data_IF_792658612410
#
_entry.id   IF_792658612410
#
_cell.length_a   1.000
_cell.length_b   1.000
_cell.length_c   1.000
_cell.angle_alpha   90.00
_cell.angle_beta   90.00
_cell.angle_gamma   90.00
#
_symmetry.space_group_name_H-M   'P 1'
#
loop_
_entity.id
_entity.type
_entity.pdbx_description
1 polymer ?
#
# COMPACT_ATOMS: atom_id res chain seq x y z
N UNK A 1 7.58 -51.55 -1.39
CA UNK A 1 8.45 -50.84 -0.04
C UNK A 1 8.25 -49.52 -0.16
N UNK A 2 7.79 -48.33 0.67
CA UNK A 2 7.92 -47.45 0.10
C UNK A 2 9.24 -46.57 0.93
N UNK A 3 9.90 -46.48 -0.66
CA UNK A 3 11.57 -45.55 -0.90
C UNK A 3 11.67 -44.87 0.28
N UNK A 4 13.12 -44.25 0.97
CA UNK A 4 13.14 -43.99 1.83
C UNK A 4 13.32 -42.18 1.16
N UNK A 5 13.06 -41.02 1.74
CA UNK A 5 13.41 -39.62 1.46
C UNK A 5 14.88 -39.78 1.19
N UNK A 6 15.88 -40.08 1.68
CA UNK A 6 17.21 -40.24 1.57
C UNK A 6 17.14 -40.70 0.24
N UNK A 7 17.14 -41.47 -0.34
CA UNK A 7 16.79 -42.73 -0.89
C UNK A 7 16.64 -41.51 -2.55
N UNK A 8 15.08 -41.39 -2.41
CA UNK A 8 14.81 -40.40 -2.86
C UNK A 8 15.60 -39.10 -3.60
N UNK A 9 16.07 -37.77 -2.64
CA UNK A 9 17.43 -37.32 -2.54
C UNK A 9 18.28 -37.56 -3.39
N UNK A 10 18.61 -38.75 -2.88
CA UNK A 10 20.30 -38.79 -3.67
C UNK A 10 19.86 -39.31 -5.26
N UNK A 11 18.79 -40.05 -5.44
CA UNK A 11 18.40 -39.83 -7.04
C UNK A 11 18.25 -39.13 -7.76
N UNK A 12 17.45 -37.80 -6.93
CA UNK A 12 17.13 -36.80 -7.55
C UNK A 12 18.36 -35.92 -8.17
N UNK A 13 19.26 -36.25 -7.09
CA UNK A 13 20.79 -35.36 -6.66
C UNK A 13 21.56 -35.66 -7.78
N UNK A 14 21.36 -36.71 -8.62
CA UNK A 14 22.29 -37.13 -9.71
C UNK A 14 21.57 -37.47 -11.27
N UNK A 15 20.31 -37.56 -11.13
CA UNK A 15 18.98 -37.67 -12.55
C UNK A 15 18.19 -36.58 -12.48
N UNK A 16 18.27 -35.75 -11.38
CA UNK A 16 17.57 -34.36 -11.85
C UNK A 16 15.99 -34.77 -12.29
N UNK A 17 15.48 -36.21 -11.82
CA UNK A 17 14.31 -36.91 -12.06
C UNK A 17 13.23 -36.05 -11.91
N UNK A 18 11.93 -35.63 -12.49
CA UNK A 18 11.07 -34.88 -11.72
C UNK A 18 9.91 -36.24 -11.17
N UNK A 19 9.96 -37.37 -11.44
CA UNK A 19 9.47 -38.23 -10.63
C UNK A 19 9.73 -38.04 -8.89
N UNK A 20 10.77 -38.17 -8.97
CA UNK A 20 11.70 -38.42 -7.59
C UNK A 20 11.07 -36.83 -6.82
N UNK A 21 11.25 -35.66 -7.95
CA UNK A 21 11.12 -34.30 -6.90
C UNK A 21 9.21 -34.56 -6.38
N UNK A 22 8.31 -34.64 -7.61
CA UNK A 22 7.08 -35.36 -7.38
C UNK A 22 6.44 -35.98 -6.18
N UNK A 23 7.63 -37.40 -5.98
CA UNK A 23 7.09 -37.95 -4.39
C UNK A 23 7.48 -37.19 -3.24
N UNK A 24 8.61 -36.94 -3.42
CA UNK A 24 8.77 -36.02 -2.07
C UNK A 24 8.21 -34.85 -2.08
N UNK A 25 7.37 -34.44 -3.05
CA UNK A 25 6.18 -33.31 -2.98
C UNK A 25 5.65 -33.58 -1.96
N UNK A 26 4.83 -34.58 -2.59
CA UNK A 26 3.66 -35.45 -1.78
C UNK A 26 3.93 -35.66 -0.59
N UNK A 27 4.89 -35.63 -0.13
CA UNK A 27 5.07 -36.37 1.34
C UNK A 27 4.83 -34.91 2.19
N UNK A 28 5.61 -33.59 1.72
CA UNK A 28 5.59 -32.43 2.34
C UNK A 28 4.28 -31.62 2.01
N UNK A 29 3.64 -32.20 1.06
CA UNK A 29 2.12 -31.45 0.62
C UNK A 29 1.80 -30.95 1.91
N UNK A 30 1.17 -31.59 2.72
CA UNK A 30 0.29 -31.80 3.90
C UNK A 30 1.12 -31.20 4.65
N UNK A 31 2.18 -30.16 5.17
CA UNK A 31 3.02 -29.29 5.61
C UNK A 31 3.07 -27.78 4.90
N UNK A 32 2.96 -27.66 3.53
CA UNK A 32 3.03 -26.85 2.26
C UNK A 32 1.33 -26.33 2.36
N UNK A 33 0.80 -27.46 2.31
CA UNK A 33 -0.59 -26.78 2.70
C UNK A 33 -1.10 -26.44 3.65
N UNK A 34 -0.29 -26.41 4.78
CA UNK A 34 -0.49 -26.27 6.48
C UNK A 34 -0.03 -24.59 6.54
N UNK A 35 1.17 -24.48 5.61
CA UNK A 35 1.89 -23.10 5.61
C UNK A 35 1.28 -22.10 4.71
N UNK A 36 0.62 -22.59 3.82
CA UNK A 36 -0.04 -21.62 2.41
C UNK A 36 -1.14 -21.30 3.10
N UNK A 37 -1.90 -21.81 3.54
CA UNK A 37 -3.50 -21.40 4.90
C UNK A 37 -3.01 -20.24 6.00
N UNK A 38 -1.98 -20.31 5.99
CA UNK A 38 -1.49 -19.21 7.61
C UNK A 38 -1.19 -18.02 6.73
N UNK A 39 -0.75 -17.95 5.45
CA UNK A 39 -0.23 -16.53 4.79
C UNK A 39 -2.12 -15.82 3.94
N UNK A 40 -2.68 -15.56 4.95
CA UNK A 40 -3.93 -14.59 4.31
C UNK A 40 -4.17 -13.69 3.92
N UNK A 41 -2.81 -12.64 3.43
CA UNK A 41 -2.40 -11.86 2.61
C UNK A 41 -1.83 -12.22 1.35
N UNK A 42 -1.86 -13.61 0.64
CA UNK A 42 -1.28 -14.08 -0.37
C UNK A 42 -1.99 -14.86 -0.64
N UNK A 43 -2.23 -15.05 -2.34
CA UNK A 43 -3.30 -16.17 -2.47
C UNK A 43 -2.95 -17.28 -2.20
N UNK A 44 -3.83 -18.40 -2.13
CA UNK A 44 -3.68 -19.48 -1.18
C UNK A 44 -2.88 -20.32 -2.82
N UNK A 45 -3.34 -20.21 -3.78
CA UNK A 45 -2.22 -21.13 -5.12
C UNK A 45 -0.73 -20.53 -5.17
N UNK A 46 -0.88 -18.97 -5.39
CA UNK A 46 0.50 -18.29 -4.86
C UNK A 46 1.60 -18.95 -3.61
N UNK A 47 0.94 -18.49 -2.45
CA UNK A 47 1.43 -19.27 -1.60
C UNK A 47 1.76 -20.78 -1.48
N UNK A 48 1.47 -22.04 -2.14
CA UNK A 48 1.78 -23.31 -2.50
C UNK A 48 2.80 -22.93 -3.43
N UNK A 49 2.77 -22.62 -4.56
CA UNK A 49 3.84 -22.44 -5.80
C UNK A 49 5.19 -21.95 -4.89
N UNK A 50 4.86 -20.73 -4.26
CA UNK A 50 6.13 -20.28 -3.57
C UNK A 50 6.50 -20.89 -2.66
N UNK A 51 6.26 -21.87 -1.92
CA UNK A 51 6.35 -22.91 -1.09
C UNK A 51 7.06 -24.48 -1.57
N UNK A 52 6.49 -24.87 -2.70
CA UNK A 52 7.03 -25.90 -3.48
C UNK A 52 8.09 -25.33 -4.07
N UNK A 53 8.75 -24.41 -4.48
CA UNK A 53 10.00 -23.82 -5.17
C UNK A 53 10.55 -24.01 -3.94
N UNK A 54 10.03 -23.52 -2.60
CA UNK A 54 11.56 -23.48 -1.74
C UNK A 54 12.05 -24.60 -1.53
N UNK A 55 10.78 -25.87 -1.59
CA UNK A 55 11.32 -27.22 -1.24
C UNK A 55 12.31 -27.83 -2.80
N UNK A 56 12.28 -27.42 -3.94
CA UNK A 56 12.86 -27.50 -4.91
C UNK A 56 14.37 -27.04 -4.59
N UNK A 57 14.44 -25.56 -4.69
CA UNK A 57 15.18 -25.26 -4.32
C UNK A 57 16.33 -25.54 -3.25
N UNK A 58 15.43 -26.22 -2.33
CA UNK A 58 16.16 -27.08 -1.16
C UNK A 58 17.22 -28.36 -1.87
N UNK A 59 16.55 -29.07 -2.25
CA UNK A 59 16.75 -30.28 -2.95
C UNK A 59 17.75 -30.14 -3.66
N UNK A 60 17.97 -28.92 -4.94
CA UNK A 60 18.79 -28.04 -5.67
C UNK A 60 19.78 -28.36 -5.10
N UNK A 61 20.18 -27.73 -3.25
CA UNK A 61 21.34 -26.64 -2.88
C UNK A 61 21.80 -27.91 -1.78
N UNK A 62 20.92 -29.01 -1.56
CA UNK A 62 21.65 -30.01 -0.63
C UNK A 62 22.77 -30.93 -0.75
N UNK A 63 23.72 -30.60 -0.03
CA UNK A 63 25.12 -31.28 -0.06
C UNK A 63 25.81 -32.23 0.98
N UNK A 64 24.71 -32.60 2.16
CA UNK A 64 25.13 -33.51 2.90
C UNK A 64 23.54 -34.43 3.16
N UNK A 65 24.06 -35.70 2.23
CA UNK A 65 23.03 -36.51 2.15
C UNK A 65 23.44 -38.17 2.77
N UNK A 66 23.40 -38.22 3.68
CA UNK A 66 23.58 -39.61 4.98
C UNK A 66 22.82 -39.48 5.82
N UNK A 67 21.87 -38.98 6.23
CA UNK A 67 21.31 -39.26 7.26
C UNK A 67 20.08 -38.63 6.73
N UNK A 68 18.70 -39.74 6.73
CA UNK A 68 17.24 -39.36 6.38
C UNK A 68 16.68 -38.59 7.29
N UNK A 69 16.74 -38.59 8.72
CA UNK A 69 16.25 -37.51 9.79
C UNK A 69 16.77 -35.86 9.33
N UNK A 70 18.07 -36.08 9.55
CA UNK A 70 18.84 -34.43 8.88
C UNK A 70 18.11 -34.51 7.18
N UNK A 71 18.16 -34.85 6.61
CA UNK A 71 17.44 -34.36 5.15
C UNK A 71 15.89 -34.02 5.28
N UNK A 72 15.40 -34.93 6.19
CA UNK A 72 13.65 -34.53 6.21
C UNK A 72 14.04 -33.35 6.92
N UNK A 73 14.43 -32.64 8.00
CA UNK A 73 14.73 -31.50 8.88
C UNK A 73 15.20 -30.84 8.41
N UNK A 74 15.84 -30.47 7.32
CA UNK A 74 16.70 -29.73 6.20
C UNK A 74 15.35 -29.11 5.18
N UNK A 75 14.93 -29.67 4.72
CA UNK A 75 13.54 -29.78 4.11
C UNK A 75 12.25 -28.71 4.82
N UNK A 76 12.04 -29.38 5.76
CA UNK A 76 10.90 -28.61 6.76
C UNK A 76 11.52 -27.13 6.80
N UNK A 77 13.06 -27.16 7.40
CA UNK A 77 12.96 -26.01 7.83
C UNK A 77 13.53 -24.72 6.68
N UNK A 78 13.72 -25.52 5.71
CA UNK A 78 13.73 -24.90 4.07
C UNK A 78 12.04 -23.97 3.79
N UNK A 79 11.25 -25.03 3.93
CA UNK A 79 9.47 -24.60 3.84
C UNK A 79 9.22 -23.71 4.77
N UNK A 80 9.52 -24.04 6.06
CA UNK A 80 9.28 -22.72 6.85
C UNK A 80 9.92 -21.62 6.91
N UNK A 81 11.36 -21.32 6.79
CA UNK A 81 11.85 -19.65 6.47
C UNK A 81 11.48 -19.30 5.54
N UNK A 82 11.09 -19.80 4.25
CA UNK A 82 10.19 -19.00 3.60
C UNK A 82 8.82 -18.91 3.56
N UNK A 83 8.11 -19.60 4.39
CA UNK A 83 7.17 -18.90 4.97
C UNK A 83 7.10 -17.76 5.98
N UNK A 84 8.28 -18.26 6.58
CA UNK A 84 8.70 -17.03 7.86
C UNK A 84 8.78 -15.48 6.81
N UNK A 85 9.43 -15.64 5.52
CA UNK A 85 9.58 -14.69 5.16
C UNK A 85 8.41 -14.05 4.35
N UNK A 86 8.12 -14.90 3.51
CA UNK A 86 6.39 -14.05 3.12
C UNK A 86 5.79 -13.68 3.96
N UNK A 87 5.76 -14.21 5.20
CA UNK A 87 4.64 -13.93 6.36
C UNK A 87 5.32 -12.48 6.94
N UNK A 88 6.58 -11.80 7.11
CA UNK A 88 7.27 -10.71 7.02
C UNK A 88 6.82 -9.97 6.22
N UNK A 89 6.93 -10.33 5.16
CA UNK A 89 6.36 -9.11 3.86
C UNK A 89 5.31 -8.86 3.71
N UNK A 90 4.10 -9.88 3.53
CA UNK A 90 2.87 -9.65 3.84
C UNK A 90 2.22 -8.61 4.48
N UNK A 91 2.96 -8.82 5.45
CA UNK A 91 2.78 -7.82 6.81
C UNK A 91 2.92 -6.98 6.67
N UNK A 92 4.08 -6.13 5.90
CA UNK A 92 4.80 -4.70 5.87
C UNK A 92 4.12 -4.54 4.69
N UNK A 93 3.43 -5.09 3.27
CA UNK A 93 2.88 -4.72 2.31
C UNK A 93 1.23 -4.47 3.10
N UNK A 94 0.38 -4.82 3.79
CA UNK A 94 -0.62 -4.88 4.73
C UNK A 94 -0.30 -2.74 5.63
N UNK A 95 0.88 -2.59 6.17
CA UNK A 95 1.30 -2.13 6.65
C UNK A 95 1.13 -0.69 5.95
N UNK A 96 1.82 -0.70 4.33
CA UNK A 96 1.41 0.23 3.73
C UNK A 96 0.40 0.68 2.56
N UNK A 97 -0.59 -0.81 2.86
CA UNK A 97 -1.85 -0.51 2.16
C UNK A 97 -2.93 -0.18 2.95
N UNK A 98 -3.06 0.02 4.26
CA UNK A 98 -3.53 0.96 5.00
C UNK A 98 -3.33 2.23 5.64
N UNK A 99 -2.57 2.28 5.10
CA UNK A 99 -1.67 4.07 5.06
C UNK A 99 -1.96 4.19 3.59
N UNK A 100 -2.79 3.83 2.90
CA UNK A 100 -2.68 4.25 1.50
C UNK A 100 -4.46 4.67 1.70
N UNK A 101 -4.57 5.67 0.57
CA UNK A 101 -6.52 6.09 0.73
C UNK A 101 -6.75 4.83 -0.47
N UNK A 102 -8.07 4.16 -0.21
CA UNK A 102 -8.84 3.93 -0.94
C UNK A 102 -8.78 3.61 -2.28
N UNK A 103 -8.98 3.26 -2.85
CA UNK A 103 -8.32 3.15 -4.63
C UNK A 103 -9.93 3.70 -5.39
N UNK A 104 -11.14 2.88 -4.57
CA UNK A 104 -12.20 4.03 -4.65
C UNK A 104 -12.63 5.35 -4.26
N UNK A 105 -12.20 6.13 -3.68
CA UNK A 105 -11.39 7.66 -3.14
C UNK A 105 -10.88 8.57 -4.31
N UNK A 106 -9.88 7.75 -4.81
CA UNK A 106 -9.30 8.13 -6.30
C UNK A 106 -10.19 8.28 -7.65
N UNK A 107 -10.93 7.08 -7.66
CA UNK A 107 -12.22 7.16 -9.24
C UNK A 107 -13.40 8.16 -8.41
N UNK A 108 -13.78 8.50 -7.56
CA UNK A 108 -14.76 9.67 -7.28
C UNK A 108 -13.87 10.98 -7.73
N UNK A 109 -12.54 11.23 -7.50
CA UNK A 109 -12.13 12.40 -7.70
C UNK A 109 -12.17 12.83 -9.40
N UNK A 110 -12.34 11.41 -10.81
CA UNK A 110 -11.61 11.97 -11.75
C UNK A 110 -12.38 12.39 -13.05
N UNK A 111 -13.89 12.17 -12.70
CA UNK A 111 -15.08 12.12 -13.47
C UNK A 111 -16.14 13.88 -13.78
N UNK A 112 -16.07 14.16 -12.89
CA UNK A 112 -17.33 15.35 -12.52
C UNK A 112 -16.49 16.51 -11.07
N UNK A 113 -15.20 15.95 -10.50
CA UNK A 113 -14.89 17.09 -9.50
C UNK A 113 -13.61 17.71 -10.13
N UNK A 114 -13.15 17.21 -10.90
CA UNK A 114 -11.67 18.11 -11.60
C UNK A 114 -12.42 19.06 -12.23
N UNK A 115 -13.76 18.68 -13.10
CA UNK A 115 -13.95 20.06 -13.93
C UNK A 115 -14.65 21.32 -12.88
N UNK A 116 -15.37 20.99 -12.29
CA UNK A 116 -15.99 21.69 -11.10
C UNK A 116 -14.75 22.57 -10.15
N UNK A 117 -13.68 21.79 -9.83
CA UNK A 117 -12.75 22.44 -8.94
C UNK A 117 -11.71 23.02 -9.80
N UNK A 118 -11.41 22.74 -11.44
CA UNK A 118 -10.99 23.50 -12.11
C UNK A 118 -11.72 25.34 -12.58
N UNK A 119 -13.07 24.86 -12.15
CA UNK A 119 -13.80 25.97 -12.39
C UNK A 119 -13.42 26.85 -10.83
N UNK A 120 -13.95 26.39 -9.90
CA UNK A 120 -14.09 26.70 -8.77
C UNK A 120 -12.45 27.99 -8.64
N UNK A 121 -11.77 27.26 -8.73
CA UNK A 121 -10.09 27.52 -8.86
C UNK A 121 -9.89 28.75 -9.90
N UNK A 122 -10.20 28.86 -10.83
CA UNK A 122 -10.49 29.74 -11.66
C UNK A 122 -11.17 30.85 -10.97
N UNK A 123 -12.39 30.88 -10.97
CA UNK A 123 -13.52 31.93 -10.42
C UNK A 123 -12.91 32.19 -8.97
N UNK A 124 -11.88 31.94 -8.13
CA UNK A 124 -11.28 32.15 -6.84
C UNK A 124 -10.31 33.11 -7.19
N UNK A 125 -9.48 32.74 -8.36
CA UNK A 125 -8.23 33.29 -9.02
C UNK A 125 -8.49 34.77 -9.52
N UNK A 126 -10.08 34.76 -10.19
CA UNK A 126 -10.59 36.08 -10.81
C UNK A 126 -10.75 36.68 -9.57
N UNK A 127 -11.66 36.57 -8.60
CA UNK A 127 -11.87 37.25 -7.61
C UNK A 127 -10.75 37.75 -6.96
N UNK A 128 -9.74 37.57 -6.76
CA UNK A 128 -8.69 37.31 -5.73
C UNK A 128 -7.59 38.34 -6.41
N UNK A 129 -7.46 38.62 -8.02
CA UNK A 129 -7.44 39.43 -8.64
C UNK A 129 -7.97 40.76 -8.97
N UNK A 130 -9.24 40.83 -8.84
CA UNK A 130 -10.43 41.98 -8.30
C UNK A 130 -9.62 42.99 -6.80
N UNK A 131 -9.17 42.23 -5.96
CA UNK A 131 -8.68 42.50 -4.80
C UNK A 131 -7.43 43.79 -4.97
N UNK A 132 -7.17 44.74 -4.36
CA UNK A 132 -5.84 45.29 -3.92
C UNK A 132 -5.27 45.08 -3.25
N UNK A 133 -4.19 45.52 -2.88
CA UNK A 133 -3.04 45.39 -1.86
C UNK A 133 -3.88 46.48 -0.73
N UNK A 134 -3.76 46.14 0.92
CA UNK A 134 -3.51 44.56 1.41
C UNK A 134 -4.48 43.80 1.20
N UNK A 135 -5.90 43.66 1.06
CA UNK A 135 -7.14 43.27 1.15
C UNK A 135 -6.71 41.66 0.65
N UNK A 136 -5.81 41.59 -0.58
CA UNK A 136 -5.77 40.53 -1.28
C UNK A 136 -4.97 40.14 -0.36
N UNK A 137 -3.76 40.34 0.02
CA UNK A 137 -2.51 39.43 1.31
C UNK A 137 -3.64 38.66 2.16
N UNK A 138 -4.37 39.42 3.05
CA UNK A 138 -5.10 39.32 3.82
C UNK A 138 -6.12 38.06 3.91
N UNK A 139 -6.55 38.09 2.74
CA UNK A 139 -7.57 36.93 1.77
C UNK A 139 -6.21 35.38 1.59
N UNK A 140 -4.95 35.69 1.19
CA UNK A 140 -4.36 35.12 0.86
C UNK A 140 -3.93 34.19 2.60
N UNK A 141 -3.28 35.00 3.56
CA UNK A 141 -2.91 34.52 4.59
C UNK A 141 -3.96 33.77 5.43
N UNK A 142 -5.41 33.98 5.17
CA UNK A 142 -6.22 33.29 5.86
C UNK A 142 -6.75 32.23 5.30
N UNK A 143 -6.61 32.34 4.36
CA UNK A 143 -6.47 30.65 3.19
C UNK A 143 -5.54 29.81 3.85
N UNK A 144 -4.25 30.11 4.08
CA UNK A 144 -3.12 29.56 4.93
C UNK A 144 -3.23 28.98 6.21
N UNK A 145 -4.51 29.75 6.76
CA UNK A 145 -4.40 29.27 8.29
C UNK A 145 -3.93 30.18 8.90
N UNK A 146 -3.60 31.04 8.37
CA UNK A 146 -2.94 32.42 9.78
C UNK A 146 -4.10 33.15 10.56
N UNK A 147 -3.54 33.21 11.87
CA UNK A 147 -4.68 33.90 13.20
C UNK A 147 -4.80 35.46 12.48
N UNK A 148 -5.71 36.19 12.54
CA UNK A 148 -5.93 37.86 12.63
C UNK A 148 -4.91 38.13 13.32
N UNK A 149 -4.41 37.50 14.24
CA UNK A 149 -3.56 38.54 15.44
C UNK A 149 -2.24 38.70 14.56
N UNK A 150 -1.98 36.85 13.76
CA UNK A 150 -0.45 36.85 12.94
C UNK A 150 -0.43 37.51 11.77
N UNK A 151 -1.29 37.51 10.82
CA UNK A 151 -2.19 38.71 9.53
C UNK A 151 -1.88 40.40 10.12
N UNK A 152 -2.63 40.67 11.55
CA UNK A 152 -2.45 42.53 11.63
C UNK A 152 -0.93 42.14 11.90
N UNK A 153 0.01 41.50 12.77
CA UNK A 153 1.93 42.10 12.78
C UNK A 153 1.91 41.83 11.41
N UNK A 154 1.93 40.79 11.08
CA UNK A 154 2.69 40.36 9.27
C UNK A 154 2.41 41.89 8.19
N UNK A 155 1.21 42.61 8.04
CA UNK A 155 0.82 43.39 7.38
C UNK A 155 0.09 45.09 7.89
N UNK A 156 1.03 44.97 9.50
CA UNK A 156 0.87 45.95 9.89
C UNK A 156 -0.13 47.04 10.08
N UNK A 157 -1.27 45.88 9.94
CA UNK A 157 -3.24 46.06 9.94
C UNK A 157 -3.67 45.84 11.04
N UNK A 158 -4.83 46.44 12.19
CA UNK A 158 -5.25 46.33 13.21
C UNK A 158 -6.26 45.15 12.78
N UNK A 159 -6.69 44.26 14.08
CA UNK A 159 -7.79 43.32 13.89
C UNK A 159 -9.25 43.70 13.47
N UNK A 160 -9.39 45.09 13.50
CA UNK A 160 -10.41 45.38 13.33
C UNK A 160 -10.83 45.87 11.61
N UNK A 161 -9.79 46.07 11.32
CA UNK A 161 -9.55 46.12 9.83
C UNK A 161 -9.57 44.93 9.02
N UNK A 162 -9.07 43.86 9.49
CA UNK A 162 -8.92 42.36 9.18
C UNK A 162 -10.72 41.71 8.95
N UNK A 163 -11.30 42.13 10.30
CA UNK A 163 -12.39 41.62 10.54
C UNK A 163 -13.93 42.70 9.70
N UNK A 164 -13.59 43.73 9.24
CA UNK A 164 -13.99 44.72 7.80
C UNK A 164 -13.86 43.85 6.14
N UNK A 165 -13.00 43.28 6.38
CA UNK A 165 -12.70 42.70 5.32
C UNK A 165 -13.01 41.32 4.83
N UNK A 166 -13.04 40.75 6.23
CA UNK A 166 -13.56 39.71 5.85
C UNK A 166 -15.19 39.85 5.74
N UNK A 167 -15.88 40.36 6.23
CA UNK A 167 -17.31 41.37 6.15
C UNK A 167 -17.35 41.80 4.62
N UNK A 168 -16.41 42.19 4.23
CA UNK A 168 -16.85 42.87 2.76
C UNK A 168 -16.63 41.70 1.67
N UNK A 169 -15.99 40.54 2.22
CA UNK A 169 -15.85 39.72 0.99
C UNK A 169 -17.28 38.88 1.14
N UNK A 170 -17.56 38.79 2.50
CA UNK A 170 -18.98 38.11 2.59
C UNK A 170 -19.92 38.64 2.50
N UNK A 171 -19.96 39.73 2.13
CA UNK A 171 -21.25 40.52 1.92
C UNK A 171 -20.92 40.98 0.02
N UNK A 172 -20.02 40.99 -0.39
CA UNK A 172 -19.98 40.49 -1.84
C UNK A 172 -20.34 39.25 -2.41
N UNK A 173 -21.00 38.34 -1.79
CA UNK A 173 -21.24 37.27 -2.40
C UNK A 173 -22.97 37.04 -1.82
N UNK A 174 -23.25 37.68 -1.87
CA UNK A 174 -24.99 38.09 -2.59
C UNK A 174 -25.68 38.17 -3.78
N UNK A 175 -24.71 37.16 -4.58
CA UNK A 175 -25.34 37.21 -5.93
C UNK A 175 -25.22 36.03 -6.40
N UNK A 176 -25.07 34.90 -5.94
CA UNK A 176 -25.14 33.83 -6.42
C UNK A 176 -26.47 32.88 -6.26
N UNK A 177 -27.45 34.01 -5.94
CA UNK A 177 -29.33 33.48 -5.93
C UNK A 177 -29.67 34.06 -7.18
N UNK A 178 -29.62 33.71 -8.16
CA UNK A 178 -29.90 33.67 -9.48
C UNK A 178 -29.54 32.67 -10.68
N UNK A 179 -29.96 31.82 -10.13
CA UNK A 179 -30.54 31.14 -11.74
C UNK A 179 -31.20 29.32 -10.71
N UNK A 180 -31.89 29.44 -10.21
CA UNK A 180 -32.92 28.33 -10.45
C UNK A 180 -34.02 28.55 -11.24
N UNK A 181 -34.31 28.53 -12.22
CA UNK A 181 -35.52 28.60 -12.74
C UNK A 181 -34.78 27.94 -14.54
#
# INVERSE_FOLDING_TARGET
MSQSILQLMKHFKIHQDENDFNLILNRFQPLIKKYAKKLYYIEYEDSIQELCLALYEALENVTYLENEYACISYLKNAIYHRFCKLYASSKCEQEKIENQTPYEDLIISSDDSTMKDTLFLYDLHKKLNTLCYPKKEIVILLMKGYSDKDIGKQLNCSRQYINRVKKTIATNNELLEMHEE
#
